data_IF_386684242789
#
_entry.id   IF_386684242789
#
_cell.length_a   1.000
_cell.length_b   1.000
_cell.length_c   1.000
_cell.angle_alpha   90.00
_cell.angle_beta   90.00
_cell.angle_gamma   90.00
#
_symmetry.space_group_name_H-M   'P 1'
#
loop_
_entity.id
_entity.type
_entity.pdbx_description
1 polymer ?
#
# COMPACT_ATOMS: atom_id res chain seq x y z
N UNK A 1 19.37 -6.43 17.34
CA UNK A 1 18.40 -6.08 17.48
C UNK A 1 18.10 -5.95 18.63
N UNK A 2 18.83 -5.32 19.42
CA UNK A 2 18.51 -5.28 21.08
C UNK A 2 17.56 -5.63 21.99
N UNK A 3 17.23 -5.26 22.92
CA UNK A 3 16.14 -5.43 24.03
C UNK A 3 14.74 -4.94 23.25
N UNK A 4 14.80 -4.24 22.02
CA UNK A 4 13.40 -3.94 21.57
C UNK A 4 12.57 -5.04 20.77
N UNK A 5 13.07 -6.25 20.56
CA UNK A 5 11.89 -7.01 19.89
C UNK A 5 11.21 -7.56 20.24
N UNK A 6 10.54 -7.37 21.41
CA UNK A 6 9.44 -7.23 22.27
C UNK A 6 8.56 -6.18 21.88
N UNK A 7 9.25 -4.81 21.47
CA UNK A 7 8.41 -3.71 21.42
C UNK A 7 8.14 -4.00 19.64
N UNK A 8 8.78 -4.43 18.77
CA UNK A 8 8.10 -4.76 17.47
C UNK A 8 7.28 -5.63 17.38
N UNK A 9 7.21 -6.75 17.95
CA UNK A 9 6.16 -7.80 18.09
C UNK A 9 5.11 -7.50 18.57
N UNK A 10 5.03 -6.97 19.70
CA UNK A 10 3.46 -5.94 19.97
C UNK A 10 3.22 -5.29 19.25
N UNK A 11 4.06 -4.13 18.35
CA UNK A 11 3.25 -3.57 17.48
C UNK A 11 2.65 -3.75 16.52
N UNK A 12 3.61 -4.70 16.15
CA UNK A 12 2.68 -6.02 14.84
C UNK A 12 1.61 -6.59 15.18
N UNK A 13 1.48 -7.00 16.57
CA UNK A 13 0.31 -7.11 16.83
C UNK A 13 -0.87 -6.36 16.81
N UNK A 14 -0.61 -5.66 17.52
CA UNK A 14 -1.51 -3.93 17.77
C UNK A 14 -1.71 -4.02 16.44
N UNK A 15 -0.85 -3.84 15.35
CA UNK A 15 -1.12 -3.11 13.87
C UNK A 15 -2.30 -4.70 13.68
N UNK A 16 -2.63 -5.66 13.93
CA UNK A 16 -2.82 -6.86 13.15
C UNK A 16 -3.97 -6.91 14.23
N UNK A 17 -4.52 -6.96 15.05
CA UNK A 17 -5.73 -6.68 15.87
C UNK A 17 -6.56 -5.08 15.31
N UNK A 18 -5.95 -4.19 15.26
CA UNK A 18 -6.47 -2.99 15.26
C UNK A 18 -7.22 -3.29 13.71
N UNK A 19 -5.99 -3.91 12.30
CA UNK A 19 -6.52 -3.70 11.11
C UNK A 19 -7.41 -5.21 10.62
N UNK A 20 -7.43 -6.13 12.06
CA UNK A 20 -8.61 -7.41 11.20
C UNK A 20 -9.33 -7.70 10.45
N UNK A 21 -9.77 -6.52 10.39
CA UNK A 21 -11.06 -7.16 9.06
C UNK A 21 -10.68 -6.02 7.69
N UNK A 22 -8.91 -5.89 7.71
CA UNK A 22 -8.46 -5.41 6.52
C UNK A 22 -8.33 -6.64 5.68
N UNK A 23 -8.65 -7.09 4.80
CA UNK A 23 -8.43 -8.33 3.68
C UNK A 23 -7.10 -8.03 3.12
N UNK A 24 -6.33 -8.60 2.68
CA UNK A 24 -5.18 -8.70 2.05
C UNK A 24 -4.43 -7.73 2.49
N UNK A 25 -4.03 -7.22 3.65
CA UNK A 25 -3.28 -6.41 4.06
C UNK A 25 -1.94 -6.84 4.44
N UNK A 26 -0.88 -6.76 4.80
CA UNK A 26 0.61 -8.04 4.82
C UNK A 26 1.70 -6.38 5.63
N UNK A 27 2.04 -7.19 6.70
CA UNK A 27 2.75 -6.18 7.55
C UNK A 27 3.94 -7.29 7.06
N UNK A 28 5.24 -6.50 7.15
CA UNK A 28 6.39 -6.36 6.70
C UNK A 28 7.72 -6.01 7.38
N UNK A 29 8.47 -6.58 7.39
CA UNK A 29 9.54 -5.65 8.07
C UNK A 29 11.08 -5.55 7.26
N UNK A 30 11.12 -4.35 7.73
CA UNK A 30 12.37 -3.40 6.57
C UNK A 30 13.51 -3.57 8.00
N UNK A 31 13.95 -4.22 6.51
CA UNK A 31 16.04 -4.09 7.45
C UNK A 31 16.46 -3.09 6.70
N UNK A 32 16.93 -2.16 7.50
CA UNK A 32 16.66 -1.08 7.22
C UNK A 32 18.45 -0.26 8.10
N UNK A 33 19.33 0.13 7.39
CA UNK A 33 20.88 0.96 7.19
C UNK A 33 20.68 2.27 6.56
N UNK A 34 20.14 3.62 6.93
CA UNK A 34 19.89 4.93 6.60
C UNK A 34 21.56 5.08 5.88
N UNK A 35 21.33 6.07 4.82
CA UNK A 35 22.21 6.60 4.13
C UNK A 35 23.03 7.48 5.29
N UNK A 36 24.67 7.52 5.26
CA UNK A 36 25.30 8.32 6.28
C UNK A 36 26.01 7.24 7.22
N UNK A 37 25.07 6.29 7.61
CA UNK A 37 25.89 4.90 8.71
C UNK A 37 26.88 4.07 8.10
N UNK A 38 28.03 4.87 7.30
CA UNK A 38 29.32 4.03 6.45
C UNK A 38 29.83 2.98 7.07
N UNK A 39 29.23 2.75 8.60
CA UNK A 39 30.64 1.64 9.67
C UNK A 39 29.39 0.49 9.05
N UNK A 40 28.76 0.79 8.54
CA UNK A 40 27.57 -0.46 8.42
C UNK A 40 27.78 -1.39 7.45
N UNK A 41 28.60 -1.20 6.49
CA UNK A 41 29.57 -2.27 5.00
C UNK A 41 30.70 -3.39 5.98
N UNK A 42 31.00 -2.52 7.24
CA UNK A 42 32.02 -2.88 8.06
C UNK A 42 31.70 -3.94 8.84
N UNK A 43 30.46 -3.66 9.28
CA UNK A 43 30.15 -3.88 10.08
C UNK A 43 29.21 -5.52 9.16
N UNK A 44 28.73 -5.59 8.55
CA UNK A 44 27.81 -6.50 7.92
C UNK A 44 28.54 -7.60 6.70
N UNK A 45 29.81 -6.70 6.55
CA UNK A 45 31.22 -7.99 6.56
C UNK A 45 31.37 -8.77 7.22
N UNK A 46 31.30 -8.76 8.27
CA UNK A 46 31.89 -10.02 9.53
C UNK A 46 30.89 -10.97 9.52
N UNK A 47 31.15 -12.24 9.30
CA UNK A 47 30.10 -13.23 9.45
C UNK A 47 29.35 -13.16 10.73
N UNK A 48 29.87 -13.21 11.95
CA UNK A 48 29.75 -12.83 12.78
C UNK A 48 28.69 -12.24 13.31
N UNK A 49 28.54 -10.56 12.85
CA UNK A 49 27.46 -9.58 12.50
C UNK A 49 25.99 -10.24 12.27
N UNK A 50 26.76 -11.17 10.59
CA UNK A 50 25.66 -11.07 10.00
C UNK A 50 24.82 -12.20 10.10
N UNK A 51 25.42 -13.25 11.08
CA UNK A 51 25.10 -14.33 11.50
C UNK A 51 23.90 -14.15 12.72
N UNK A 52 24.76 -12.99 13.42
CA UNK A 52 23.34 -12.49 14.16
C UNK A 52 22.04 -11.53 13.72
N UNK A 53 22.22 -10.59 12.44
CA UNK A 53 21.21 -10.58 11.89
C UNK A 53 20.00 -11.40 11.47
N UNK A 54 20.74 -12.41 10.37
CA UNK A 54 20.01 -13.59 10.23
C UNK A 54 19.12 -14.49 11.57
N UNK A 55 19.87 -14.50 12.47
CA UNK A 55 19.17 -15.42 13.66
C UNK A 55 17.78 -14.38 14.23
N UNK A 56 17.86 -13.22 13.66
CA UNK A 56 17.24 -12.16 14.49
C UNK A 56 16.20 -12.21 13.33
N UNK A 57 16.29 -11.70 12.20
CA UNK A 57 15.60 -12.05 10.93
C UNK A 57 14.64 -13.00 10.83
N UNK A 58 15.27 -14.24 11.43
CA UNK A 58 14.33 -15.83 11.46
C UNK A 58 13.08 -15.26 12.37
N UNK A 59 14.00 -14.93 13.46
CA UNK A 59 12.77 -15.19 14.78
C UNK A 59 11.75 -13.86 14.03
N UNK A 60 12.10 -13.01 13.82
CA UNK A 60 10.75 -11.73 13.68
C UNK A 60 9.99 -12.28 12.36
N UNK A 61 10.53 -12.84 11.57
CA UNK A 61 9.72 -13.44 10.23
C UNK A 61 8.78 -14.26 10.40
N UNK A 62 8.27 -14.92 11.96
CA UNK A 62 7.80 -15.77 12.49
C UNK A 62 6.54 -14.78 12.86
N UNK A 63 6.32 -13.50 12.99
CA UNK A 63 5.10 -12.40 13.38
C UNK A 63 5.09 -11.57 12.14
N UNK A 64 5.67 -11.70 11.10
CA UNK A 64 5.21 -10.91 9.74
C UNK A 64 4.97 -11.76 8.80
N UNK A 65 4.75 -10.44 7.87
CA UNK A 65 4.26 -11.29 6.24
C UNK A 65 5.40 -11.03 5.38
N UNK A 66 6.53 -10.55 5.91
CA UNK A 66 7.52 -10.77 4.84
C UNK A 66 8.66 -9.99 5.19
N UNK A 67 9.86 -9.76 4.53
CA UNK A 67 10.77 -9.23 4.64
C UNK A 67 11.33 -8.01 3.31
N UNK A 68 11.86 -6.95 3.80
CA UNK A 68 12.53 -5.63 2.56
C UNK A 68 13.66 -5.35 3.09
N UNK A 69 14.89 -5.69 2.13
CA UNK A 69 16.21 -4.99 2.40
C UNK A 69 16.47 -3.89 1.94
N UNK A 70 16.49 -2.57 3.14
CA UNK A 70 16.39 -1.52 2.60
C UNK A 70 17.94 -0.22 3.58
N UNK A 71 18.89 -0.94 2.53
CA UNK A 71 20.25 -0.68 3.10
C UNK A 71 20.80 0.82 1.87
N UNK A 72 20.46 1.77 2.70
CA UNK A 72 20.89 2.87 1.69
C UNK A 72 22.37 3.22 2.25
N UNK A 73 23.21 3.56 1.52
CA UNK A 73 23.25 3.18 -0.22
C UNK A 73 24.38 2.72 -0.45
N UNK A 74 24.56 1.54 -1.71
CA UNK A 74 25.78 1.26 -2.04
C UNK A 74 26.18 2.04 -3.09
N UNK A 75 27.61 2.69 -2.78
CA UNK A 75 28.12 3.57 -3.71
C UNK A 75 29.65 3.07 -4.38
N UNK A 76 29.95 2.01 -3.87
CA UNK A 76 31.09 0.75 -4.63
C UNK A 76 30.87 -0.16 -4.80
N UNK A 77 31.78 -1.08 -5.66
CA UNK A 77 31.50 -2.38 -5.92
C UNK A 77 31.66 -3.09 -4.41
N UNK A 78 32.76 -2.55 -3.85
CA UNK A 78 32.59 -3.51 -2.58
C UNK A 78 31.45 -3.61 -1.36
N UNK A 79 30.79 -2.24 -1.79
CA UNK A 79 29.24 -2.06 -0.98
C UNK A 79 28.36 -3.02 -1.18
N UNK A 80 28.26 -3.46 -2.74
CA UNK A 80 27.87 -4.20 -3.58
C UNK A 80 28.03 -5.40 -3.19
N UNK A 81 29.34 -6.34 -3.42
CA UNK A 81 29.43 -7.50 -2.60
C UNK A 81 29.08 -7.89 -1.69
N UNK A 82 28.96 -6.78 -1.11
CA UNK A 82 28.42 -6.74 1.31
C UNK A 82 26.96 -7.15 0.47
N UNK A 83 26.63 -6.20 -0.03
CA UNK A 83 24.87 -5.90 0.28
C UNK A 83 24.51 -7.09 -0.61
N UNK A 84 24.96 -7.83 -1.52
CA UNK A 84 24.15 -8.97 -2.84
C UNK A 84 24.87 -10.30 -1.99
N UNK A 85 25.57 -10.39 -1.03
CA UNK A 85 26.25 -11.45 0.09
C UNK A 85 24.75 -11.54 1.26
N UNK A 86 24.87 -10.14 1.64
CA UNK A 86 23.50 -10.23 2.49
C UNK A 86 22.08 -10.68 2.16
N UNK A 87 21.99 -10.59 0.90
CA UNK A 87 20.41 -10.38 0.26
C UNK A 87 21.13 -12.00 0.06
N UNK A 88 21.76 -12.40 -0.68
CA UNK A 88 21.56 -14.12 -0.96
C UNK A 88 21.55 -14.78 0.25
N UNK A 89 22.04 -14.61 1.35
CA UNK A 89 21.85 -15.40 2.38
C UNK A 89 20.43 -15.50 3.54
N UNK A 90 19.73 -14.11 3.21
CA UNK A 90 18.66 -13.58 3.72
C UNK A 90 17.68 -14.76 3.12
N UNK A 91 17.55 -14.90 1.61
CA UNK A 91 17.04 -15.63 1.15
C UNK A 91 16.92 -17.08 1.10
N UNK A 92 18.32 -17.76 1.24
CA UNK A 92 18.69 -18.82 1.46
C UNK A 92 18.69 -19.61 2.79
N UNK A 93 18.56 -18.74 3.70
CA UNK A 93 18.83 -18.87 5.13
C UNK A 93 17.11 -18.76 5.64
N UNK A 94 16.68 -17.32 5.68
CA UNK A 94 15.47 -16.89 6.34
C UNK A 94 14.29 -17.32 4.89
N UNK A 95 14.22 -17.23 4.35
CA UNK A 95 13.01 -17.25 3.25
C UNK A 95 13.13 -18.80 3.06
N UNK A 96 13.94 -19.13 2.97
CA UNK A 96 14.32 -21.33 2.54
C UNK A 96 12.87 -21.86 3.46
N UNK A 97 11.88 -22.21 2.57
CA UNK A 97 10.61 -22.84 3.49
C UNK A 97 9.58 -21.95 3.59
N UNK A 98 9.70 -20.64 3.33
CA UNK A 98 8.73 -19.31 3.35
C UNK A 98 7.89 -19.26 2.09
N UNK A 99 8.66 -19.19 1.34
CA UNK A 99 8.43 -19.01 -0.33
C UNK A 99 6.91 -18.78 -0.45
N UNK A 100 6.32 -19.67 -0.24
CA UNK A 100 4.68 -19.75 -0.34
C UNK A 100 3.66 -18.82 0.57
N UNK A 101 4.30 -18.96 1.69
CA UNK A 101 3.36 -17.84 2.44
C UNK A 101 3.49 -16.39 2.59
N UNK A 102 5.03 -16.13 2.65
CA UNK A 102 5.62 -14.86 3.09
C UNK A 102 6.67 -14.16 1.71
N UNK A 103 6.74 -12.90 1.64
CA UNK A 103 7.68 -11.97 0.46
C UNK A 103 9.05 -11.37 1.33
N UNK A 104 9.81 -11.76 0.19
CA UNK A 104 10.84 -11.19 0.11
C UNK A 104 10.87 -9.94 -0.40
N UNK A 105 11.30 -8.83 -0.73
CA UNK A 105 11.73 -8.02 -1.66
C UNK A 105 13.05 -6.84 -1.21
N UNK A 106 13.45 -6.17 -2.06
CA UNK A 106 14.79 -5.32 -1.74
C UNK A 106 14.22 -3.52 -2.19
N UNK A 107 14.63 -2.61 -0.90
CA UNK A 107 13.95 -1.64 -1.86
C UNK A 107 15.46 -0.79 -2.45
N UNK A 108 15.29 -0.04 -3.60
CA UNK A 108 16.25 0.01 -4.25
C UNK A 108 16.40 1.77 -4.54
N UNK A 109 17.63 2.41 -4.61
CA UNK A 109 17.54 3.60 -5.02
C UNK A 109 17.75 3.84 -6.60
N UNK A 110 17.37 4.66 -7.15
CA UNK A 110 17.21 5.23 -8.58
C UNK A 110 19.34 5.93 -9.05
N UNK A 111 20.24 5.89 -8.10
CA UNK A 111 21.19 6.10 -7.82
C UNK A 111 21.73 4.36 -7.76
N UNK A 112 21.48 3.93 -7.14
CA UNK A 112 21.90 2.67 -6.44
C UNK A 112 20.90 1.20 -6.68
N UNK A 113 21.41 1.02 -8.04
CA UNK A 113 20.73 -0.49 -8.42
C UNK A 113 21.37 -1.47 -9.08
N UNK A 114 22.65 -0.65 -10.11
CA UNK A 114 23.56 -1.15 -11.12
C UNK A 114 23.84 -2.61 -10.76
N UNK A 115 24.27 -2.67 -9.26
CA UNK A 115 24.95 -3.44 -8.77
C UNK A 115 24.53 -4.64 -8.38
N UNK A 116 23.00 -4.46 -7.95
CA UNK A 116 22.38 -5.85 -7.93
C UNK A 116 22.69 -7.02 -8.19
N UNK A 117 22.95 -8.23 -8.11
CA UNK A 117 23.07 -9.56 -8.65
C UNK A 117 22.00 -10.19 -9.23
N UNK A 118 22.40 -10.05 -10.59
CA UNK A 118 21.31 -10.75 -11.74
C UNK A 118 20.74 -11.56 -11.30
N UNK A 119 21.59 -12.50 -11.08
CA UNK A 119 21.38 -14.17 -11.07
C UNK A 119 20.57 -13.56 -9.94
N UNK A 120 19.66 -13.10 -8.52
CA UNK A 120 19.27 -13.17 -7.52
C UNK A 120 17.75 -12.16 -7.84
N UNK A 121 17.77 -12.21 -9.41
CA UNK A 121 16.29 -11.03 -9.61
C UNK A 121 15.20 -11.98 -9.57
N UNK A 122 15.32 -13.12 -9.78
CA UNK A 122 14.29 -13.98 -9.68
C UNK A 122 13.99 -14.46 -8.10
N UNK A 123 14.73 -14.62 -7.23
CA UNK A 123 14.48 -15.13 -5.86
C UNK A 123 13.99 -13.97 -5.05
N UNK A 124 14.35 -12.84 -5.77
CA UNK A 124 13.87 -11.81 -5.21
C UNK A 124 11.71 -11.19 -5.05
N UNK A 125 10.82 -11.53 -4.73
CA UNK A 125 9.58 -11.37 -5.28
C UNK A 125 9.13 -10.15 -5.82
N UNK A 126 9.64 -8.89 -5.31
CA UNK A 126 9.49 -7.68 -5.85
C UNK A 126 10.72 -6.48 -5.73
N UNK A 127 10.88 -5.73 -6.02
CA UNK A 127 11.85 -4.59 -5.41
C UNK A 127 10.52 -2.82 -6.04
N UNK A 128 10.85 -2.61 -4.48
CA UNK A 128 10.79 -1.09 -4.42
C UNK A 128 11.64 -0.05 -4.89
N UNK A 129 11.14 0.57 -6.08
CA UNK A 129 12.53 1.75 -6.32
C UNK A 129 12.45 3.02 -6.18
N UNK A 130 13.18 3.54 -5.44
CA UNK A 130 12.85 5.11 -4.47
C UNK A 130 13.22 6.42 -5.31
N UNK A 131 12.22 6.67 -6.03
CA UNK A 131 12.48 7.70 -7.08
C UNK A 131 11.99 9.08 -6.14
N UNK A 132 12.39 9.20 -5.27
CA UNK A 132 12.10 9.97 -4.46
C UNK A 132 13.41 10.67 -3.88
N UNK A 133 13.60 11.88 -3.19
CA UNK A 133 14.87 11.75 -2.19
C UNK A 133 15.48 13.75 -2.45
N UNK A 134 16.58 13.96 -2.32
CA UNK A 134 16.88 15.56 -1.65
C UNK A 134 16.66 16.25 -3.19
N UNK A 135 16.91 15.50 -4.42
CA UNK A 135 16.87 16.40 -5.64
C UNK A 135 15.27 16.38 -5.90
N UNK A 136 14.99 17.77 -6.55
CA UNK A 136 14.07 18.21 -6.90
C UNK A 136 13.79 17.81 -8.13
N UNK A 137 14.70 17.24 -8.97
CA UNK A 137 14.59 16.48 -10.34
C UNK A 137 13.70 15.64 -10.45
N UNK A 138 13.63 14.55 -8.95
CA UNK A 138 13.09 13.76 -8.55
C UNK A 138 11.53 13.49 -8.91
N UNK A 139 11.71 14.86 -8.76
CA UNK A 139 9.97 15.21 -8.56
C UNK A 139 9.16 15.86 -10.35
N UNK A 140 10.00 15.40 -10.91
CA UNK A 140 10.19 16.24 -12.49
C UNK A 140 9.49 15.20 -12.57
N UNK A 141 8.21 15.15 -14.02
CA UNK A 141 7.89 14.30 -14.64
C UNK A 141 8.58 13.50 -15.75
N UNK A 142 9.23 14.15 -16.42
CA UNK A 142 10.11 13.19 -17.31
C UNK A 142 10.91 12.13 -16.60
N UNK A 143 11.01 12.40 -15.40
CA UNK A 143 12.48 11.72 -14.81
C UNK A 143 11.42 10.19 -14.51
N UNK A 144 10.51 10.37 -14.50
CA UNK A 144 9.64 9.18 -14.08
C UNK A 144 9.62 8.19 -15.13
N UNK A 145 9.59 8.18 -16.67
CA UNK A 145 9.54 7.14 -17.31
C UNK A 145 10.91 6.99 -17.87
N UNK A 146 12.22 7.80 -17.26
CA UNK A 146 13.51 7.44 -17.73
C UNK A 146 14.02 6.70 -16.74
N UNK A 147 13.82 6.55 -15.64
CA UNK A 147 13.78 5.94 -14.12
C UNK A 147 13.10 4.43 -15.04
N UNK A 148 11.73 4.28 -15.12
CA UNK A 148 11.30 3.56 -15.25
C UNK A 148 12.25 2.67 -16.74
N UNK A 149 12.80 3.30 -17.33
CA UNK A 149 13.49 2.13 -18.69
C UNK A 149 14.96 2.11 -18.06
N UNK A 150 15.50 2.90 -17.00
CA UNK A 150 16.54 2.14 -16.50
C UNK A 150 16.59 0.64 -15.53
N UNK A 151 15.23 0.91 -14.97
CA UNK A 151 15.64 -0.80 -14.34
C UNK A 151 14.98 -1.84 -15.42
N UNK A 152 14.02 -1.72 -16.12
CA UNK A 152 13.90 -2.59 -17.15
C UNK A 152 15.13 -3.09 -17.94
N UNK A 153 16.14 -1.89 -18.84
CA UNK A 153 17.19 -2.13 -19.23
C UNK A 153 18.37 -2.60 -18.67
N UNK A 154 18.51 -3.01 -17.07
CA UNK A 154 19.16 -3.22 -15.94
C UNK A 154 19.01 -4.86 -16.22
N UNK A 155 17.30 -4.97 -16.54
CA UNK A 155 17.15 -6.33 -16.15
C UNK A 155 15.94 -6.74 -15.39
N UNK A 156 15.69 -5.75 -14.40
CA UNK A 156 14.49 -6.24 -13.55
C UNK A 156 12.78 -6.38 -14.21
N UNK A 157 12.34 -7.55 -14.04
CA UNK A 157 10.90 -7.87 -14.79
C UNK A 157 10.02 -6.87 -14.25
N UNK A 158 8.97 -6.28 -15.33
CA UNK A 158 8.30 -4.80 -15.25
C UNK A 158 6.86 -5.37 -14.02
N UNK A 159 6.58 -6.78 -13.60
CA UNK A 159 5.94 -7.50 -13.10
C UNK A 159 6.50 -7.54 -11.42
N UNK A 160 7.95 -7.30 -11.48
CA UNK A 160 8.43 -7.07 -9.87
C UNK A 160 9.05 -5.75 -9.73
N UNK A 161 8.34 -5.14 -10.37
CA UNK A 161 8.76 -3.33 -10.28
C UNK A 161 7.88 -2.64 -9.30
N UNK A 162 7.98 -1.89 -8.32
CA UNK A 162 7.20 -0.89 -7.22
C UNK A 162 7.78 0.31 -7.79
N UNK A 163 7.26 1.16 -8.81
CA UNK A 163 7.62 2.53 -9.07
C UNK A 163 7.21 3.00 -7.58
N UNK A 164 8.18 4.00 -6.83
CA UNK A 164 7.57 4.79 -6.14
C UNK A 164 7.25 6.58 -6.42
N UNK A 165 6.97 7.25 -5.54
CA UNK A 165 7.11 8.63 -5.21
C UNK A 165 6.89 9.00 -3.79
N UNK A 166 7.61 10.00 -3.28
CA UNK A 166 7.66 10.47 -2.04
C UNK A 166 6.15 11.65 -2.46
N UNK A 167 6.18 11.75 -0.43
CA UNK A 167 4.74 12.43 0.10
C UNK A 167 5.36 13.39 0.59
N UNK A 168 6.70 13.97 -0.06
CA UNK A 168 7.31 14.97 0.46
C UNK A 168 7.48 15.93 0.14
N UNK A 169 8.16 17.33 0.68
CA UNK A 169 8.29 18.11 0.11
C UNK A 169 10.73 18.16 0.19
N UNK A 170 10.77 18.41 -0.67
CA UNK A 170 11.99 18.22 -1.09
C UNK A 170 12.51 20.12 -1.95
N UNK A 171 13.90 19.96 -1.32
CA UNK A 171 14.87 21.43 -1.07
C UNK A 171 14.92 21.60 -0.16
N UNK A 172 16.17 21.74 0.36
CA UNK A 172 16.77 21.75 1.93
C UNK A 172 15.85 21.50 2.52
N UNK A 173 16.12 19.97 2.64
CA UNK A 173 15.44 18.97 3.84
C UNK A 173 14.39 18.50 3.49
N UNK A 174 13.93 17.83 3.68
CA UNK A 174 12.57 16.58 4.07
C UNK A 174 11.71 17.15 4.99
N UNK A 175 10.73 17.69 4.38
CA UNK A 175 8.80 17.83 4.98
C UNK A 175 8.17 17.22 4.51
N UNK A 176 7.24 17.13 5.28
CA UNK A 176 5.45 16.22 4.81
C UNK A 176 5.18 16.94 3.73
N UNK A 177 4.28 16.39 3.07
CA UNK A 177 3.56 17.19 1.52
C UNK A 177 2.29 17.98 2.45
N UNK A 178 2.07 17.27 4.01
CA UNK A 178 1.21 18.12 4.80
C UNK A 178 1.61 19.56 5.30
N UNK A 179 2.63 19.82 5.13
CA UNK A 179 3.61 20.62 5.49
C UNK A 179 3.03 22.18 4.83
N UNK A 180 2.94 21.91 3.43
CA UNK A 180 2.25 23.09 2.64
C UNK A 180 0.94 23.77 3.42
N UNK A 181 0.24 22.96 4.29
CA UNK A 181 -1.35 23.03 4.02
C UNK A 181 -0.86 23.68 5.65
N UNK A 182 -0.12 23.27 6.75
CA UNK A 182 0.15 23.38 8.00
C UNK A 182 0.91 24.42 8.61
N UNK A 183 1.91 24.62 7.59
CA UNK A 183 2.90 25.85 7.80
C UNK A 183 2.98 26.91 6.88
N UNK A 184 2.67 26.61 5.78
CA UNK A 184 3.57 27.36 4.21
C UNK A 184 2.32 28.30 3.62
N UNK A 185 0.91 28.33 4.12
CA UNK A 185 -0.62 28.64 4.10
C UNK A 185 -1.19 28.07 2.68
N UNK A 186 -0.39 27.16 2.50
CA UNK A 186 -1.51 26.54 1.70
C UNK A 186 -2.72 26.46 2.20
N UNK A 187 -3.80 26.72 0.68
CA UNK A 187 -5.16 26.40 1.77
C UNK A 187 -6.46 26.21 0.22
N UNK A 188 -7.23 25.99 0.62
CA UNK A 188 -8.73 25.75 -0.99
C UNK A 188 -8.63 26.95 -1.79
N UNK A 189 -8.15 28.43 -1.51
CA UNK A 189 -8.30 29.34 -2.00
C UNK A 189 -6.68 29.65 -3.13
N UNK A 190 -6.12 28.80 -2.47
CA UNK A 190 -4.59 29.17 -3.33
C UNK A 190 -4.48 27.88 -3.76
N UNK A 191 -5.01 26.28 -3.46
CA UNK A 191 -4.35 25.58 -3.84
C UNK A 191 -5.10 25.43 -5.44
N UNK A 192 -3.62 24.67 -6.08
CA UNK A 192 -4.15 24.11 -7.37
C UNK A 192 -3.46 22.66 -7.92
N UNK A 193 -4.22 21.50 -8.23
CA UNK A 193 -3.62 20.38 -8.15
C UNK A 193 -2.65 20.02 -9.35
N UNK A 194 -2.40 20.98 -10.25
CA UNK A 194 -1.70 21.27 -10.97
C UNK A 194 0.19 21.54 -10.62
N UNK A 195 0.26 22.16 -9.46
CA UNK A 195 1.17 22.18 -8.88
C UNK A 195 2.15 21.57 -8.79
N UNK A 196 3.27 21.15 -8.62
CA UNK A 196 4.22 20.74 -8.20
C UNK A 196 5.54 21.20 -7.30
N UNK A 197 5.17 22.66 -7.30
CA UNK A 197 6.41 23.78 -6.15
C UNK A 197 5.66 24.35 -5.71
N UNK A 198 5.75 24.68 -4.60
CA UNK A 198 5.42 26.17 -3.45
C UNK A 198 6.33 27.27 -2.87
N UNK A 199 6.28 28.38 -3.42
CA UNK A 199 7.67 28.99 -2.12
C UNK A 199 7.18 29.03 -0.58
N UNK A 200 7.96 28.17 0.18
CA UNK A 200 8.11 28.25 1.54
C UNK A 200 8.96 28.93 2.36
N UNK A 201 8.78 30.41 2.66
CA UNK A 201 9.10 31.17 3.32
C UNK A 201 10.56 31.80 2.59
N UNK A 202 10.52 31.31 1.27
CA UNK A 202 11.64 32.75 0.26
C UNK A 202 12.25 31.42 0.12
N UNK A 203 11.92 29.94 0.08
CA UNK A 203 12.45 29.01 -0.23
C UNK A 203 11.47 28.03 -1.31
N UNK A 204 11.62 27.73 -2.65
CA UNK A 204 10.75 26.97 -3.21
C UNK A 204 10.85 25.51 -2.77
N UNK A 205 10.12 24.73 -2.77
CA UNK A 205 10.52 23.41 -2.24
C UNK A 205 9.26 22.85 -3.54
N UNK A 206 9.69 21.24 -3.82
CA UNK A 206 9.17 20.41 -4.86
C UNK A 206 8.69 19.42 -3.97
N UNK A 207 7.49 19.47 -4.75
CA UNK A 207 6.78 17.75 -4.21
C UNK A 207 6.08 17.27 -5.68
N UNK A 208 5.10 16.39 -5.49
CA UNK A 208 4.05 15.55 -6.53
C UNK A 208 2.68 16.20 -6.08
N UNK A 209 2.18 16.87 -6.72
CA UNK A 209 1.12 17.46 -7.12
C UNK A 209 -0.13 16.49 -6.79
N UNK A 210 -1.23 16.80 -7.12
CA UNK A 210 -2.58 15.59 -7.44
C UNK A 210 -2.16 15.35 -8.77
N UNK A 211 -2.58 16.21 -9.66
CA UNK A 211 -1.86 15.59 -10.97
C UNK A 211 -0.93 15.08 -11.90
N UNK A 212 0.13 15.59 -10.92
CA UNK A 212 1.28 14.51 -11.21
C UNK A 212 0.92 13.38 -10.23
N UNK A 213 0.77 12.70 -9.27
CA UNK A 213 0.68 11.47 -8.70
C UNK A 213 -0.61 10.62 -9.68
N UNK A 214 -1.77 11.44 -10.19
CA UNK A 214 -2.76 10.93 -11.10
C UNK A 214 -2.04 9.83 -12.05
N UNK A 215 -1.06 11.27 -12.61
CA UNK A 215 -0.72 10.70 -14.22
C UNK A 215 0.44 9.80 -13.50
N UNK A 216 1.31 9.95 -12.59
CA UNK A 216 2.26 8.27 -12.31
C UNK A 216 1.94 7.30 -12.24
N UNK A 217 0.40 7.48 -11.65
CA UNK A 217 -0.32 5.92 -11.36
C UNK A 217 -0.89 5.56 -13.04
N UNK A 218 -1.71 6.17 -13.33
CA UNK A 218 -1.79 5.96 -14.67
C UNK A 218 -0.31 5.28 -15.52
N UNK A 219 0.77 6.19 -15.68
CA UNK A 219 1.97 5.22 -16.22
C UNK A 219 2.31 3.73 -15.60
N UNK A 220 1.86 3.55 -14.43
CA UNK A 220 2.67 2.48 -13.90
C UNK A 220 1.51 1.20 -14.54
N UNK A 221 -0.18 1.73 -13.97
CA UNK A 221 -0.77 0.95 -14.94
C UNK A 221 -0.63 0.74 -16.32
N UNK A 222 -0.49 1.75 -17.31
CA UNK A 222 -0.01 1.46 -18.40
C UNK A 222 1.41 0.49 -18.71
N UNK A 223 1.96 0.43 -17.67
CA UNK A 223 3.27 -0.14 -18.17
C UNK A 223 3.38 -1.56 -17.38
N UNK A 224 1.88 -2.52 -16.82
CA UNK A 224 1.89 -3.32 -16.26
C UNK A 224 2.61 -3.73 -15.21
N UNK A 225 3.38 -2.95 -14.42
CA UNK A 225 4.14 -2.73 -13.09
C UNK A 225 3.54 -3.36 -11.84
N UNK A 226 4.32 -3.95 -11.21
CA UNK A 226 3.61 -4.80 -9.75
C UNK A 226 2.66 -3.92 -8.88
N UNK A 227 3.15 -2.73 -8.95
CA UNK A 227 2.23 -1.79 -8.08
C UNK A 227 3.01 -0.71 -7.71
N UNK A 228 2.66 0.36 -6.66
CA UNK A 228 2.77 1.71 -6.17
C UNK A 228 3.47 1.40 -5.58
N UNK A 229 4.58 2.02 -4.66
CA UNK A 229 4.96 2.48 -3.31
C UNK A 229 4.98 4.45 -3.06
N UNK A 230 4.97 4.31 -1.59
CA UNK A 230 4.97 6.07 -1.35
C UNK A 230 5.38 5.78 -0.13
N UNK A 231 6.23 7.23 0.03
CA UNK A 231 6.95 7.63 1.49
C UNK A 231 6.09 8.67 2.08
N UNK A 232 6.07 9.04 2.56
CA UNK A 232 5.06 7.64 3.48
C UNK A 232 3.79 8.69 3.97
N UNK A 233 2.65 7.96 4.14
CA UNK A 233 1.55 8.32 4.61
C UNK A 233 1.09 9.25 5.94
N UNK A 234 2.10 9.11 6.57
CA UNK A 234 1.73 10.37 7.27
C UNK A 234 2.47 11.31 7.23
N UNK A 235 2.15 11.62 5.84
CA UNK A 235 3.30 12.77 5.06
C UNK A 235 1.76 13.56 4.93
N UNK A 236 0.89 12.86 4.48
CA UNK A 236 -0.32 12.86 3.53
C UNK A 236 -1.43 14.07 4.13
N UNK A 237 -2.18 14.75 3.66
CA UNK A 237 -3.83 15.19 3.49
C UNK A 237 -4.35 13.32 4.16
N UNK A 238 -5.04 14.40 5.02
CA UNK A 238 -6.70 13.00 5.34
C UNK A 238 -7.09 12.34 4.11
N UNK A 239 -7.07 11.44 3.69
CA UNK A 239 -7.40 10.30 2.20
C UNK A 239 -9.51 10.96 2.04
N UNK A 240 -9.70 11.02 3.09
CA UNK A 240 -11.09 11.86 3.23
C UNK A 240 -11.00 13.55 2.27
N UNK A 241 -9.84 14.37 2.31
CA UNK A 241 -9.44 15.50 1.23
C UNK A 241 -9.27 15.44 0.38
N UNK A 242 -9.81 16.35 -0.70
CA UNK A 242 -9.72 16.14 -2.29
C UNK A 242 -8.07 16.14 -2.94
N UNK A 243 -7.39 16.61 -1.83
CA UNK A 243 -5.97 17.21 -1.95
C UNK A 243 -5.02 15.96 -1.29
N UNK A 244 -5.20 15.25 -0.89
CA UNK A 244 -4.55 14.21 -0.14
C UNK A 244 -3.89 13.21 -2.26
N UNK A 245 -2.88 13.00 -1.70
CA UNK A 245 -1.90 12.03 -2.88
C UNK A 245 -2.59 10.77 -2.73
N UNK A 246 -2.68 10.43 -1.28
CA UNK A 246 -3.21 8.79 -1.77
C UNK A 246 -4.65 8.71 -2.48
N UNK A 247 -5.60 9.92 -1.99
CA UNK A 247 -6.84 9.56 -2.74
C UNK A 247 -6.73 9.99 -4.31
N UNK A 248 -5.57 10.82 -4.66
CA UNK A 248 -5.36 10.52 -6.35
C UNK A 248 -5.38 9.54 -6.64
N UNK A 249 -4.23 8.74 -5.92
CA UNK A 249 -3.97 7.33 -6.56
C UNK A 249 -5.32 6.74 -6.74
N UNK A 250 -5.88 6.32 -5.63
CA UNK A 250 -7.14 5.88 -5.50
C UNK A 250 -8.20 5.75 -6.34
N UNK A 251 -8.59 7.28 -6.78
CA UNK A 251 -9.29 7.57 -7.97
C UNK A 251 -8.93 7.00 -9.04
N UNK A 252 -7.37 7.00 -9.62
CA UNK A 252 -7.07 6.17 -10.99
C UNK A 252 -7.02 4.69 -10.55
N UNK A 253 -6.92 4.02 -9.74
CA UNK A 253 -6.99 2.77 -9.06
C UNK A 253 -8.33 2.21 -9.40
N UNK A 254 -9.44 3.06 -9.02
CA UNK A 254 -10.88 2.87 -9.21
C UNK A 254 -11.44 3.25 -10.70
N UNK A 255 -10.80 3.74 -11.02
CA UNK A 255 -11.62 4.26 -12.51
C UNK A 255 -10.55 3.05 -13.44
N UNK A 256 -9.76 2.60 -13.03
CA UNK A 256 -8.91 1.22 -13.94
C UNK A 256 -9.43 -0.20 -13.44
N UNK A 257 -10.17 -0.51 -12.29
CA UNK A 257 -11.10 -1.44 -11.91
C UNK A 257 -11.43 -2.46 -12.81
N UNK A 258 -11.88 -2.28 -13.98
CA UNK A 258 -12.51 -3.08 -15.21
C UNK A 258 -10.86 -3.98 -15.50
N UNK A 259 -9.82 -3.31 -15.88
CA UNK A 259 -8.93 -3.25 -16.62
C UNK A 259 -7.37 -4.25 -15.57
N UNK A 260 -7.59 -4.15 -14.39
CA UNK A 260 -6.85 -4.41 -13.70
C UNK A 260 -7.83 -6.25 -12.47
N UNK A 261 -8.46 -6.23 -13.09
CA UNK A 261 -9.58 -7.40 -12.37
C UNK A 261 -9.75 -8.65 -13.47
N UNK A 262 -9.03 -8.04 -14.80
CA UNK A 262 -8.96 -9.69 -15.79
C UNK A 262 -7.81 -9.86 -15.40
N UNK A 263 -7.02 -9.58 -14.67
CA UNK A 263 -5.64 -9.88 -14.98
C UNK A 263 -5.50 -11.08 -12.91
N UNK A 264 -6.43 -10.77 -12.21
CA UNK A 264 -6.44 -11.24 -11.44
C UNK A 264 -7.52 -12.72 -11.46
N UNK A 265 -6.87 -13.72 -11.22
CA UNK A 265 -8.36 -14.99 -11.22
C UNK A 265 -8.93 -14.97 -9.53
N UNK A 266 -9.73 -13.79 -9.75
CA UNK A 266 -10.72 -13.62 -8.51
C UNK A 266 -12.02 -14.82 -8.90
N UNK A 267 -11.22 -16.27 -7.70
CA UNK A 267 -11.83 -17.20 -8.08
C UNK A 267 -13.65 -16.99 -7.85
N UNK A 268 -14.50 -17.58 -8.41
CA UNK A 268 -16.07 -17.23 -8.80
C UNK A 268 -16.72 -16.24 -7.14
N UNK A 269 -16.76 -15.14 -7.17
CA UNK A 269 -17.04 -14.41 -6.53
C UNK A 269 -18.51 -14.78 -5.55
N UNK A 270 -18.33 -15.81 -5.00
CA UNK A 270 -19.16 -16.28 -4.11
C UNK A 270 -19.60 -15.69 -2.79
N UNK A 271 -20.61 -15.66 -2.90
CA UNK A 271 -20.99 -15.35 -1.09
C UNK A 271 -20.28 -15.95 -0.14
N UNK A 272 -19.14 -15.13 0.43
CA UNK A 272 -18.45 -15.36 1.57
C UNK A 272 -19.22 -15.32 2.60
N UNK A 273 -19.93 -16.46 3.32
CA UNK A 273 -19.73 -16.39 4.95
C UNK A 273 -18.90 -15.64 5.94
N UNK A 274 -19.10 -14.52 6.45
CA UNK A 274 -18.08 -14.16 7.04
C UNK A 274 -18.20 -15.15 8.61
N UNK A 275 -17.58 -16.09 8.86
CA UNK A 275 -17.50 -16.60 10.02
C UNK A 275 -15.97 -16.00 11.49
N UNK A 276 -16.97 -14.89 12.15
CA UNK A 276 -16.31 -14.59 12.94
C UNK A 276 -16.35 -15.70 13.89
N UNK A 277 -14.90 -16.43 14.32
CA UNK A 277 -15.05 -17.34 15.66
C UNK A 277 -14.82 -16.71 16.41
N UNK A 278 -16.23 -17.60 17.46
CA UNK A 278 -16.31 -16.93 18.65
C UNK A 278 -17.74 -16.61 18.69
N UNK A 279 -18.43 -15.99 18.22
CA UNK A 279 -20.04 -15.55 17.99
C UNK A 279 -21.25 -16.26 16.61
N UNK A 280 -22.01 -16.75 16.51
CA UNK A 280 -22.44 -17.26 15.59
C UNK A 280 -23.36 -15.98 14.81
N UNK A 281 -23.01 -15.09 14.51
CA UNK A 281 -23.76 -13.93 13.78
C UNK A 281 -23.64 -14.33 12.03
N UNK A 282 -24.50 -15.11 11.30
CA UNK A 282 -23.95 -15.07 9.75
C UNK A 282 -24.92 -13.91 9.27
N UNK A 283 -24.19 -12.98 8.35
CA UNK A 283 -24.98 -12.02 7.95
C UNK A 283 -24.89 -12.34 6.54
N UNK A 284 -25.86 -12.68 5.09
CA UNK A 284 -25.93 -12.85 4.40
C UNK A 284 -26.62 -11.89 3.37
N UNK A 285 -25.99 -11.77 2.04
CA UNK A 285 -26.96 -10.75 1.28
C UNK A 285 -27.11 -11.61 -0.36
N UNK A 286 -28.06 -10.93 -0.89
CA UNK A 286 -27.86 -10.80 -2.49
C UNK A 286 -28.90 -10.18 -2.83
N UNK A 287 -27.73 -9.53 -5.00
CA UNK A 287 -29.02 -9.01 -5.34
C UNK A 287 -29.60 -9.61 -6.41
N UNK A 288 -30.77 -9.20 -6.34
CA UNK A 288 -31.56 -9.69 -7.95
C UNK A 288 -32.36 -9.19 -8.68
N UNK A 289 -32.25 -9.19 -10.22
CA UNK A 289 -33.19 -8.22 -10.51
C UNK A 289 -34.87 -8.60 -10.82
N UNK A 290 -35.44 -7.21 -10.23
CA UNK A 290 -36.65 -7.22 -10.23
C UNK A 290 -37.55 -6.57 -11.48
N UNK A 291 -37.45 -7.16 -12.63
CA UNK A 291 -37.92 -6.10 -13.64
C UNK A 291 -37.11 -4.70 -13.78
N UNK A 292 -37.22 -4.00 -13.61
CA UNK A 292 -36.52 -2.48 -13.92
C UNK A 292 -35.71 -2.00 -12.65
N UNK A 293 -35.66 -2.79 -11.40
CA UNK A 293 -35.28 -2.40 -9.78
C UNK A 293 -34.27 -3.56 -9.52
N UNK A 294 -33.94 -3.70 -8.79
CA UNK A 294 -32.55 -4.44 -7.82
C UNK A 294 -33.24 -4.04 -6.61
N UNK A 295 -33.31 -5.64 -6.26
CA UNK A 295 -33.35 -5.96 -4.76
C UNK A 295 -32.30 -6.71 -4.09
N UNK A 296 -31.91 -6.08 -3.23
CA UNK A 296 -31.09 -6.47 -1.95
C UNK A 296 -32.13 -7.23 -0.88
N UNK A 297 -31.54 -8.42 -0.66
CA UNK A 297 -32.42 -9.63 0.00
C UNK A 297 -30.91 -9.64 1.28
N UNK A 298 -31.43 -9.03 2.27
CA UNK A 298 -30.58 -9.34 3.52
C UNK A 298 -30.71 -10.12 4.36
N UNK A 299 -30.08 -11.28 4.97
CA UNK A 299 -30.62 -12.07 6.20
C UNK A 299 -29.60 -11.76 6.68
N UNK A 300 -30.13 -11.93 8.34
CA UNK A 300 -29.45 -11.22 9.63
C UNK A 300 -29.90 -13.25 10.33
N UNK A 301 -28.99 -13.72 11.10
CA UNK A 301 -29.12 -14.66 12.07
C UNK A 301 -29.23 -14.25 13.60
N UNK A 302 -30.13 -14.05 13.88
CA UNK A 302 -30.55 -13.69 15.21
C UNK A 302 -30.72 -11.99 15.36
N UNK A 303 -32.33 -11.59 16.23
CA UNK A 303 -32.42 -10.63 16.87
C UNK A 303 -31.93 -9.35 15.91
N UNK A 304 -33.00 -9.85 15.31
CA UNK A 304 -32.71 -8.54 14.23
C UNK A 304 -33.03 -6.50 14.74
N UNK A 305 -33.62 -6.58 15.74
CA UNK A 305 -34.84 -5.86 16.73
C UNK A 305 -33.73 -4.57 16.44
N UNK A 306 -32.87 -4.24 15.82
CA UNK A 306 -32.00 -2.87 16.16
C UNK A 306 -30.68 -3.04 14.90
N UNK A 307 -31.03 -3.83 14.01
CA UNK A 307 -30.06 -3.71 13.07
C UNK A 307 -30.23 -2.38 11.92
N UNK A 308 -29.71 -1.90 11.47
CA UNK A 308 -29.07 -0.62 10.24
C UNK A 308 -28.57 -0.74 9.13
N UNK A 309 -29.18 -0.70 7.65
CA UNK A 309 -28.08 -1.23 6.66
C UNK A 309 -28.10 0.46 5.94
N UNK A 310 -27.20 0.68 5.43
CA UNK A 310 -26.80 2.02 4.89
C UNK A 310 -25.74 1.46 3.87
N UNK A 311 -26.44 2.15 2.35
CA UNK A 311 -25.58 2.04 1.13
C UNK A 311 -25.02 3.43 0.75
N UNK A 312 -24.15 3.18 0.98
CA UNK A 312 -22.74 4.27 0.56
C UNK A 312 -22.00 4.31 -1.23
N UNK A 313 -22.09 5.52 -1.51
CA UNK A 313 -20.72 5.08 -2.98
C UNK A 313 -20.04 5.04 -2.22
N UNK A 314 -18.27 4.80 -2.78
CA UNK A 314 -17.01 4.62 -2.31
C UNK A 314 -16.66 6.05 -2.39
N UNK A 315 -17.01 7.05 -2.36
CA UNK A 315 -16.28 8.21 -1.90
C UNK A 315 -17.43 8.59 0.03
N UNK A 316 -18.29 7.63 -0.12
CA UNK A 316 -18.67 7.56 1.27
C UNK A 316 -20.05 8.40 1.39
N UNK A 317 -20.60 8.85 0.29
CA UNK A 317 -21.87 9.51 0.30
C UNK A 317 -23.41 8.38 0.14
N UNK A 318 -23.67 8.52 1.77
CA UNK A 318 -24.93 7.88 2.09
C UNK A 318 -25.96 8.19 0.63
N UNK A 319 -26.51 6.97 0.11
CA UNK A 319 -27.58 6.95 -0.82
C UNK A 319 -29.15 6.58 -0.53
N UNK A 320 -28.23 5.15 0.60
CA UNK A 320 -29.87 4.64 1.31
C UNK A 320 -29.69 4.32 2.56
N UNK A 321 -30.78 4.34 3.14
CA UNK A 321 -30.46 3.93 5.12
C UNK A 321 -31.88 3.19 5.08
N UNK A 322 -32.02 2.05 5.77
CA UNK A 322 -32.82 1.56 5.91
C UNK A 322 -32.46 0.28 7.39
N UNK A 323 -33.45 0.77 8.31
CA UNK A 323 -33.74 -0.36 9.89
C UNK A 323 -34.06 -1.89 9.06
N UNK A 324 -33.25 -2.80 9.70
CA UNK A 324 -33.57 -4.40 9.55
C UNK A 324 -34.70 -4.71 10.30
N UNK A 325 -35.83 -4.87 10.07
CA UNK A 325 -37.13 -5.53 11.29
C UNK A 325 -37.00 -6.65 11.29
N UNK A 326 -36.55 -8.10 9.94
CA UNK A 326 -37.01 -9.20 10.05
C UNK A 326 -35.48 -9.87 9.92
N UNK A 327 -35.46 -11.16 10.13
CA UNK A 327 -34.31 -12.19 9.96
C UNK A 327 -34.01 -12.07 8.07
N UNK A 328 -34.50 -11.53 7.57
CA UNK A 328 -34.49 -11.82 6.20
C UNK A 328 -35.43 -10.25 5.76
N UNK A 329 -34.60 -9.23 4.87
CA UNK A 329 -35.28 -8.31 4.80
C UNK A 329 -35.27 -8.22 3.14
N UNK A 330 -36.09 -7.67 2.06
CA UNK A 330 -36.27 -7.12 1.08
C UNK A 330 -36.02 -5.56 0.75
N UNK A 331 -35.35 -5.02 0.22
CA UNK A 331 -35.05 -3.46 0.01
C UNK A 331 -34.97 -3.10 -1.31
N UNK A 332 -35.92 -3.01 -2.00
CA UNK A 332 -35.69 -2.52 -3.71
C UNK A 332 -34.49 -1.82 -3.54
N UNK A 333 -33.73 -1.17 -4.62
CA UNK A 333 -32.64 -0.30 -4.78
C UNK A 333 -33.02 0.42 -6.20
N UNK A 334 -32.80 2.06 -5.69
CA UNK A 334 -33.23 2.60 -7.09
C UNK A 334 -31.60 3.41 -6.95
N UNK A 335 -30.74 2.62 -7.45
CA UNK A 335 -29.59 3.02 -7.58
C UNK A 335 -28.86 2.77 -9.18
N UNK A 336 -27.96 3.75 -9.56
CA UNK A 336 -27.49 4.09 -10.60
C UNK A 336 -26.25 3.21 -11.00
N UNK A 337 -26.13 2.77 -12.44
CA UNK A 337 -25.07 2.08 -12.23
C UNK A 337 -23.37 2.53 -11.69
N UNK A 338 -22.77 1.66 -10.99
CA UNK A 338 -21.89 2.21 -10.23
C UNK A 338 -21.47 1.40 -9.11
N UNK A 339 -20.40 1.45 -8.26
CA UNK A 339 -19.54 0.61 -7.80
C UNK A 339 -20.15 1.31 -5.79
N UNK A 340 -20.59 0.39 -4.59
CA UNK A 340 -21.45 0.80 -3.60
C UNK A 340 -20.75 0.22 -2.48
N UNK A 341 -20.99 0.72 -1.16
CA UNK A 341 -20.69 -0.15 -0.31
C UNK A 341 -21.94 -0.63 0.42
N UNK A 342 -22.72 -1.57 0.60
CA UNK A 342 -23.71 -1.97 1.92
C UNK A 342 -22.57 -2.15 3.23
N UNK A 343 -23.27 -1.30 3.89
CA UNK A 343 -23.00 -1.18 5.77
C UNK A 343 -24.21 -2.01 6.24
N UNK A 344 -23.77 -2.72 6.98
CA UNK A 344 -24.65 -3.40 8.34
C UNK A 344 -24.01 -3.31 9.63
N UNK A 345 -25.40 -2.76 10.41
CA UNK A 345 -25.14 -2.22 11.95
C UNK A 345 -25.93 -2.89 12.78
N UNK A 346 -25.21 -4.15 13.64
CA UNK A 346 -25.78 -4.64 14.65
C UNK A 346 -24.95 -4.37 15.90
N UNK A 347 -26.02 -4.47 16.83
CA UNK A 347 -25.50 -4.79 18.39
C UNK A 347 -24.06 -5.57 18.44
N UNK A 348 -23.99 -6.60 18.01
CA UNK A 348 -22.73 -7.43 17.93
C UNK A 348 -21.87 -6.95 16.57
N UNK A 349 -21.97 -6.15 15.38
CA UNK A 349 -20.82 -5.62 15.33
C UNK A 349 -20.76 -4.94 14.05
N UNK A 350 -20.33 -4.41 12.89
CA UNK A 350 -20.31 -3.76 11.87
C UNK A 350 -19.87 -4.67 10.96
N UNK A 351 -20.57 -4.67 9.40
CA UNK A 351 -20.08 -5.41 8.63
C UNK A 351 -20.11 -4.49 7.42
N UNK A 352 -19.36 -4.68 6.46
CA UNK A 352 -19.08 -4.04 5.20
C UNK A 352 -19.04 -5.08 3.90
N UNK A 353 -19.63 -4.70 3.06
CA UNK A 353 -19.40 -4.92 1.53
C UNK A 353 -19.90 -4.58 0.20
N UNK A 354 -18.94 -4.71 -0.63
CA UNK A 354 -18.84 -4.03 -2.11
C UNK A 354 -19.76 -4.31 -2.75
N UNK A 355 -20.58 -3.90 -3.46
CA UNK A 355 -21.25 -4.41 -4.49
C UNK A 355 -21.64 -3.32 -5.84
N UNK A 356 -21.93 -4.15 -6.97
CA UNK A 356 -21.58 -3.47 -8.41
C UNK A 356 -23.22 -3.46 -8.79
N UNK A 357 -23.65 -2.29 -9.18
CA UNK A 357 -24.73 -1.96 -10.30
C UNK A 357 -24.79 -2.04 -11.24
N UNK A 358 -24.87 -2.90 -12.26
CA UNK A 358 -24.37 -2.95 -13.65
C UNK A 358 -25.75 -2.00 -14.59
#
# INVERSE_FOLDING_TARGET
IGKDSQSYIGMIEFIRNYYAGHRGMKIRMGIIYPDGEKWKWGVLNKEEYLDNMINDAKKLLTYCDGLDVDLEWMYSSSDWTIYNHVVKRLIDEVMAGHRDTKTFSCSLHKVSYSGFDKAMINDVDFFTFQLYGPNKETYYWEYYPEAYNWFINYGFPKDKILMSYGVLLVNNGEEGYKDLFEKYGMNDSNFDPALNSWDCDGIVKYYNGVNQTKRKQEFIIEKDCRGTMYFDMGNDQPVSDYKSLIRAQNDVLASNVDTLITNVDLGPVGIQNMEKKGQTETFSFYLSPSGNQITLTLSVEEDAGNAFCEICTIDGKVVMQECLNAVTNVIPLSLTKGTYLIQVRTHNGNYTQKIHIN
#
